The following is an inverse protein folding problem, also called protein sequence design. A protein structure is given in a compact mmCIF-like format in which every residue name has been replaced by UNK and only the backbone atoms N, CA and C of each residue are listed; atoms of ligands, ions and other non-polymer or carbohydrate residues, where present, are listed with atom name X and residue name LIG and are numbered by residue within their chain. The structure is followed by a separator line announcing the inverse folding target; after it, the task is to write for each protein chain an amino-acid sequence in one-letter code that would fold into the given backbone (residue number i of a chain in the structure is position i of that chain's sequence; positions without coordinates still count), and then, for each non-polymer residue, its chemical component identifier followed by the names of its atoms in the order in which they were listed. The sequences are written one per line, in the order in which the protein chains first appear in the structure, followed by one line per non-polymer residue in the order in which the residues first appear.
data_IF_755086438130
#
_entry.id   IF_755086438130
#
_cell.length_a   1.000
_cell.length_b   1.000
_cell.length_c   1.000
_cell.angle_alpha   90.00
_cell.angle_beta   90.00
_cell.angle_gamma   90.00
#
_symmetry.space_group_name_H-M   'P 1'
#
loop_
_entity.id
_entity.type
_entity.pdbx_description
1 polymer ?
#
# COMPACT_ATOMS: atom_id res chain seq x y z
N UNK A 1 -8.40 53.66 -35.19
CA UNK A 1 -8.77 53.31 -34.06
C UNK A 1 -8.07 52.12 -33.46
N UNK A 2 -7.51 52.52 -32.07
CA UNK A 2 -6.54 51.47 -31.17
C UNK A 2 -8.02 51.01 -30.16
N UNK A 3 -7.18 49.59 -30.26
CA UNK A 3 -8.35 48.09 -29.76
C UNK A 3 -7.75 48.98 -28.01
N UNK A 4 -8.72 49.03 -27.27
CA UNK A 4 -8.48 49.03 -25.96
C UNK A 4 -8.26 47.58 -25.67
N UNK A 5 -7.22 47.41 -24.90
CA UNK A 5 -7.02 45.61 -24.40
C UNK A 5 -8.08 45.60 -23.43
N UNK A 6 -8.62 44.63 -23.09
CA UNK A 6 -9.84 44.54 -22.29
C UNK A 6 -9.07 43.83 -21.18
N UNK A 7 -9.02 44.59 -20.44
CA UNK A 7 -8.68 44.31 -18.77
C UNK A 7 -8.96 42.42 -18.64
N UNK A 8 -9.68 42.16 -19.10
CA UNK A 8 -10.43 40.71 -18.85
C UNK A 8 -9.26 39.51 -19.62
N UNK A 9 -8.69 40.24 -20.83
CA UNK A 9 -8.03 39.01 -21.38
C UNK A 9 -6.55 39.02 -20.53
N UNK A 10 -6.12 39.97 -20.46
CA UNK A 10 -5.08 40.51 -19.75
C UNK A 10 -4.64 39.22 -17.99
N UNK A 11 -5.59 39.30 -17.47
CA UNK A 11 -5.40 38.63 -16.78
C UNK A 11 -6.08 36.72 -16.86
N UNK A 12 -6.85 36.69 -17.45
CA UNK A 12 -6.64 35.21 -18.21
C UNK A 12 -5.60 35.09 -18.81
N UNK A 13 -4.75 35.13 -19.28
CA UNK A 13 -3.22 35.14 -19.79
C UNK A 13 -2.18 35.15 -18.49
N UNK A 14 -2.35 36.05 -17.24
CA UNK A 14 -1.54 35.87 -16.62
C UNK A 14 -2.18 34.72 -15.65
N UNK A 15 -3.08 34.23 -15.06
CA UNK A 15 -3.47 33.11 -14.88
C UNK A 15 -3.05 31.65 -15.32
N UNK A 16 -3.43 32.07 -17.32
CA UNK A 16 -2.46 30.48 -17.46
C UNK A 16 -1.08 30.59 -17.69
N UNK A 17 -0.67 31.74 -17.30
CA UNK A 17 0.74 31.40 -17.55
C UNK A 17 1.52 31.04 -16.02
N UNK A 18 0.69 31.18 -15.20
CA UNK A 18 0.81 31.39 -13.48
C UNK A 18 0.48 29.29 -13.49
N UNK A 19 -0.82 29.07 -14.06
CA UNK A 19 -0.93 27.37 -14.27
C UNK A 19 0.11 26.93 -14.63
N UNK A 20 0.38 27.64 -15.85
CA UNK A 20 1.72 26.18 -16.83
C UNK A 20 3.14 26.29 -15.84
N UNK A 21 3.69 27.76 -14.97
CA UNK A 21 4.58 27.36 -14.28
C UNK A 21 4.42 26.25 -12.64
N UNK A 22 3.32 26.40 -12.34
CA UNK A 22 2.91 25.48 -11.27
C UNK A 22 2.75 24.05 -11.63
N UNK A 23 2.51 23.58 -13.18
CA UNK A 23 2.07 22.57 -13.35
C UNK A 23 3.42 22.23 -14.27
N UNK A 24 4.50 22.47 -14.39
CA UNK A 24 5.42 22.15 -14.75
C UNK A 24 6.48 21.91 -13.45
N UNK A 25 6.53 22.75 -12.34
CA UNK A 25 7.33 22.76 -11.09
C UNK A 25 6.65 21.60 -10.34
N UNK A 26 5.46 21.58 -10.39
CA UNK A 26 4.71 20.33 -9.79
C UNK A 26 5.38 18.80 -10.67
N UNK A 27 5.31 18.86 -11.69
CA UNK A 27 6.34 17.66 -12.82
C UNK A 27 7.58 17.52 -12.20
N UNK A 28 8.30 18.38 -11.86
CA UNK A 28 9.66 18.37 -11.87
C UNK A 28 9.74 17.73 -9.92
N UNK A 29 8.89 18.68 -9.52
CA UNK A 29 8.90 17.81 -8.01
C UNK A 29 8.42 16.56 -7.59
N UNK A 30 7.24 15.89 -8.36
CA UNK A 30 7.30 14.72 -8.60
C UNK A 30 8.08 13.62 -9.33
N UNK A 31 9.20 14.00 -10.12
CA UNK A 31 9.90 13.85 -10.47
C UNK A 31 11.00 13.11 -9.64
N UNK A 32 11.31 14.27 -8.76
CA UNK A 32 12.60 14.00 -7.68
C UNK A 32 12.21 13.60 -6.46
N UNK A 33 10.80 13.55 -5.81
CA UNK A 33 10.55 12.35 -4.74
C UNK A 33 9.94 11.13 -5.64
N UNK A 34 9.68 11.22 -6.97
CA UNK A 34 10.10 9.71 -7.32
C UNK A 34 10.85 8.72 -7.10
N UNK A 35 12.06 9.70 -7.59
CA UNK A 35 13.46 9.14 -7.28
C UNK A 35 14.05 8.95 -6.14
N UNK A 36 13.62 9.83 -5.23
CA UNK A 36 14.34 9.85 -3.53
C UNK A 36 13.35 8.65 -2.80
N UNK A 37 11.52 8.80 -3.30
CA UNK A 37 11.13 7.32 -2.75
C UNK A 37 11.19 6.15 -2.90
N UNK A 38 12.00 5.93 -4.32
CA UNK A 38 12.36 4.78 -4.81
C UNK A 38 13.60 4.52 -4.48
N UNK A 39 14.65 5.51 -4.02
CA UNK A 39 15.69 5.13 -3.38
C UNK A 39 15.62 5.26 -1.62
N UNK A 40 14.92 5.28 -1.19
CA UNK A 40 14.48 5.05 -0.19
C UNK A 40 13.82 3.79 0.56
N UNK A 41 13.06 3.65 -0.16
CA UNK A 41 12.18 2.61 0.28
C UNK A 41 11.79 1.72 -0.97
N UNK A 42 12.45 1.15 -1.95
CA UNK A 42 11.54 0.32 -3.20
C UNK A 42 10.81 -0.39 -3.03
N UNK A 43 10.08 -1.18 -1.77
CA UNK A 43 9.38 -2.06 -1.41
C UNK A 43 7.99 -1.16 -1.12
N UNK A 44 8.02 -0.49 -0.63
CA UNK A 44 6.89 0.66 -0.11
C UNK A 44 6.59 0.74 -1.58
N UNK A 45 7.64 1.09 -2.66
CA UNK A 45 7.08 2.19 -3.95
C UNK A 45 6.01 1.02 -5.27
N UNK A 46 7.01 -0.32 -4.70
CA UNK A 46 6.14 -1.57 -5.10
C UNK A 46 5.37 -1.90 -4.86
N UNK A 47 4.93 -1.68 -3.15
CA UNK A 47 2.75 -2.12 -3.12
C UNK A 47 2.26 -0.87 -3.68
N UNK A 48 1.29 -2.40 -3.98
CA UNK A 48 -0.31 -2.01 -4.97
C UNK A 48 -0.90 -0.28 -4.17
N UNK A 49 -1.32 0.62 -4.60
CA UNK A 49 -1.89 1.83 -4.49
C UNK A 49 -0.88 2.36 -3.75
N UNK A 50 0.70 2.81 -3.56
CA UNK A 50 1.06 3.73 -2.99
C UNK A 50 1.88 3.92 -4.55
N UNK A 51 1.37 5.14 -4.46
CA UNK A 51 2.00 6.53 -5.41
C UNK A 51 2.78 7.12 -4.91
N UNK A 52 3.69 7.56 -5.67
CA UNK A 52 4.80 9.02 -4.99
C UNK A 52 4.34 9.67 -3.51
N UNK A 53 3.38 10.48 -4.03
CA UNK A 53 2.88 11.33 -2.69
C UNK A 53 2.20 10.23 -1.25
N UNK A 54 2.13 9.32 -1.42
CA UNK A 54 1.44 8.45 -0.56
C UNK A 54 2.84 7.72 0.15
N UNK A 55 4.04 7.59 -0.71
CA UNK A 55 5.29 6.88 -0.11
C UNK A 55 5.59 7.89 0.36
N UNK A 56 5.93 9.29 -0.10
CA UNK A 56 6.91 10.74 0.63
C UNK A 56 6.35 10.76 1.81
N UNK A 57 4.76 10.89 2.07
CA UNK A 57 3.39 10.78 3.37
C UNK A 57 4.29 9.89 4.59
N UNK A 58 4.19 8.63 3.99
CA UNK A 58 4.53 7.55 4.74
C UNK A 58 5.80 7.89 5.27
N UNK A 59 7.06 7.85 4.61
CA UNK A 59 8.16 7.79 4.65
C UNK A 59 8.59 8.88 6.20
N UNK A 60 7.68 10.12 5.63
CA UNK A 60 8.20 10.84 6.43
C UNK A 60 7.26 11.07 7.31
N UNK A 61 6.28 10.42 7.71
CA UNK A 61 5.26 9.91 8.55
C UNK A 61 6.55 9.07 9.80
N UNK A 62 6.97 8.21 9.12
CA UNK A 62 7.56 7.80 10.19
C UNK A 62 8.99 7.86 10.66
N UNK A 63 9.47 9.00 9.62
CA UNK A 63 10.70 9.44 10.17
C UNK A 63 11.70 8.63 9.45
N UNK A 64 13.37 8.94 9.90
CA UNK A 64 14.64 8.32 9.71
C UNK A 64 15.00 7.09 10.47
N UNK A 65 14.50 7.53 11.97
CA UNK A 65 14.33 6.22 12.29
C UNK A 65 13.26 5.53 13.00
N UNK A 66 13.16 4.40 11.83
CA UNK A 66 12.13 3.14 12.08
C UNK A 66 12.46 2.30 13.66
N UNK A 67 12.93 2.46 13.86
CA UNK A 67 13.43 1.55 15.28
C UNK A 67 12.12 2.33 16.44
N UNK A 68 11.88 3.21 16.31
CA UNK A 68 11.24 4.24 17.12
C UNK A 68 9.85 3.51 17.32
N UNK A 69 9.60 3.16 15.74
CA UNK A 69 7.98 2.41 15.89
C UNK A 69 8.43 1.30 16.14
N UNK A 70 8.29 0.80 17.57
CA UNK A 70 8.39 -0.41 18.49
C UNK A 70 7.44 -1.58 17.66
N UNK A 71 6.49 -1.43 17.54
CA UNK A 71 5.61 -2.55 16.81
C UNK A 71 4.53 -1.60 15.77
N UNK A 72 3.86 -2.65 15.01
CA UNK A 72 2.98 -2.73 14.15
C UNK A 72 1.66 -1.31 15.08
N UNK A 73 1.52 -2.09 15.96
CA UNK A 73 0.58 -1.13 16.91
C UNK A 73 0.49 0.36 17.20
N UNK A 74 1.49 0.65 17.24
CA UNK A 74 2.07 2.09 17.62
C UNK A 74 2.00 2.66 16.51
N UNK A 75 2.42 1.69 14.86
CA UNK A 75 2.47 2.63 13.89
C UNK A 75 1.12 2.87 13.51
N UNK A 76 0.12 2.20 13.43
CA UNK A 76 -1.32 1.87 13.23
C UNK A 76 -1.91 3.02 14.66
N UNK A 77 -1.42 3.35 15.59
CA UNK A 77 -1.90 4.37 16.73
C UNK A 77 -1.60 5.70 16.01
N UNK A 78 -0.24 5.92 15.92
CA UNK A 78 0.82 7.19 14.72
C UNK A 78 -0.23 7.50 13.74
N UNK A 79 -0.91 6.52 12.71
CA UNK A 79 -1.31 6.79 11.71
C UNK A 79 -3.21 7.14 12.25
N UNK A 80 -3.69 7.00 13.36
CA UNK A 80 -4.86 7.10 13.81
C UNK A 80 -5.52 6.19 13.66
N UNK A 81 -5.52 4.76 13.02
CA UNK A 81 -6.34 3.74 12.56
C UNK A 81 -6.59 2.77 13.49
N UNK A 82 -6.28 2.98 14.71
CA UNK A 82 -6.29 2.02 16.29
C UNK A 82 -7.47 2.47 16.59
N UNK A 83 -8.51 1.28 16.77
CA UNK A 83 -9.56 1.52 17.38
C UNK A 83 -9.67 2.26 18.69
N UNK A 84 -10.41 2.71 19.07
CA UNK A 84 -10.08 3.33 20.33
C UNK A 84 -11.46 2.66 21.25
N UNK A 85 -11.46 1.65 22.35
CA UNK A 85 -12.27 1.36 23.01
C UNK A 85 -13.16 1.77 23.79
N UNK A 86 -14.29 1.85 23.66
CA UNK A 86 -15.71 2.88 23.68
C UNK A 86 -16.26 1.90 24.56
N UNK A 87 -16.31 0.75 25.21
CA UNK A 87 -16.79 -0.12 25.90
C UNK A 87 -17.43 0.28 27.32
N UNK A 88 -19.00 0.34 27.75
CA UNK A 88 -19.16 0.47 28.82
C UNK A 88 -20.05 -1.34 29.25
N UNK A 89 -20.25 -1.79 30.68
CA UNK A 89 -21.05 -2.68 30.56
C UNK A 89 -21.08 -4.18 29.46
N UNK A 90 -22.26 -4.31 29.39
CA UNK A 90 -22.41 -5.08 28.17
C UNK A 90 -22.35 -4.84 26.66
N UNK A 91 -21.82 -3.43 26.55
CA UNK A 91 -22.15 -3.00 24.82
C UNK A 91 -20.32 -3.17 24.83
N UNK A 92 -19.83 -3.65 23.86
CA UNK A 92 -18.43 -3.95 23.72
C UNK A 92 -18.01 -2.81 22.03
N UNK A 93 -17.93 -1.66 21.68
CA UNK A 93 -18.38 -0.92 20.96
C UNK A 93 -16.55 -0.07 21.25
N UNK A 94 -16.20 0.04 19.86
CA UNK A 94 -14.50 1.12 19.49
C UNK A 94 -15.25 2.30 18.31
N UNK A 95 -14.41 3.23 19.28
CA UNK A 95 -14.25 4.49 18.82
C UNK A 95 -13.35 4.87 17.70
N UNK A 96 -13.85 5.73 17.00
CA UNK A 96 -12.49 5.92 15.39
C UNK A 96 -11.80 7.19 16.78
N UNK A 97 -10.40 6.46 16.68
CA UNK A 97 -9.15 8.01 16.83
C UNK A 97 -9.12 8.42 15.69
N UNK A 98 -8.92 9.86 16.96
CA UNK A 98 -8.92 11.03 15.96
C UNK A 98 -7.89 11.61 16.56
N UNK A 99 -6.91 11.34 17.18
CA UNK A 99 -5.36 11.43 17.63
C UNK A 99 -4.46 11.07 16.06
N UNK A 100 -3.33 11.83 16.28
CA UNK A 100 -2.40 10.92 15.59
C UNK A 100 -2.23 11.95 14.23
N UNK A 101 -1.40 11.52 13.25
CA UNK A 101 -0.75 11.86 12.00
C UNK A 101 -1.97 12.15 10.83
N UNK A 102 -2.88 13.23 10.47
CA UNK A 102 -3.87 13.29 9.58
C UNK A 102 -3.13 12.76 8.28
N UNK A 103 -2.28 13.39 7.76
CA UNK A 103 -1.38 13.06 6.17
C UNK A 103 -1.52 10.97 6.18
N UNK A 104 -0.47 10.75 7.30
CA UNK A 104 -0.69 9.39 7.30
C UNK A 104 -1.78 8.61 7.62
N UNK A 105 -2.78 9.23 8.21
CA UNK A 105 -3.88 8.75 7.86
C UNK A 105 -5.01 8.48 6.18
N UNK A 106 -4.63 9.90 5.71
CA UNK A 106 -5.06 10.18 4.57
C UNK A 106 -4.36 9.16 3.47
N UNK A 107 -3.12 8.74 3.62
CA UNK A 107 -2.43 8.35 2.83
C UNK A 107 -2.79 6.70 2.97
N UNK A 108 -3.03 6.41 4.00
CA UNK A 108 -3.90 4.97 4.20
C UNK A 108 -4.77 5.11 3.51
N UNK A 109 -6.00 6.20 3.84
CA UNK A 109 -7.68 6.05 2.75
C UNK A 109 -7.50 5.88 1.53
N UNK A 110 -5.77 6.50 0.86
CA UNK A 110 -5.75 6.63 -0.74
C UNK A 110 -5.63 5.34 -1.00
N UNK A 111 -4.77 4.78 -0.11
CA UNK A 111 -4.47 3.25 -0.62
C UNK A 111 -5.28 2.10 -0.82
N UNK A 112 -6.38 1.90 0.69
CA UNK A 112 -7.54 1.72 1.11
C UNK A 112 -8.40 1.63 -0.68
N UNK A 113 -9.12 3.39 -1.28
CA UNK A 113 -9.68 3.44 -1.93
C UNK A 113 -9.24 2.87 -3.25
N UNK A 114 -7.95 2.80 -3.46
CA UNK A 114 -7.13 2.73 -4.84
C UNK A 114 -7.44 1.30 -5.23
N UNK A 115 -7.03 0.30 -3.91
CA UNK A 115 -7.41 -0.96 -4.13
C UNK A 115 -8.83 -1.32 -3.89
N UNK A 116 -9.59 -0.72 -3.54
CA UNK A 116 -11.15 -1.23 -3.56
C UNK A 116 -11.74 -0.80 -5.08
N UNK A 117 -11.14 -0.20 -5.56
CA UNK A 117 -11.17 -0.21 -7.16
C UNK A 117 -10.77 -1.26 -8.12
N UNK A 118 -9.22 -1.63 -7.55
CA UNK A 118 -8.45 -1.96 -8.53
C UNK A 118 -8.24 -3.63 -8.21
N UNK A 119 -8.19 -3.59 -7.04
CA UNK A 119 -7.88 -5.11 -6.31
C UNK A 119 -9.24 -5.98 -6.28
N UNK A 120 -8.68 -7.20 -6.63
CA UNK A 120 -9.92 -8.41 -6.82
C UNK A 120 -10.19 -8.58 -5.29
N UNK A 121 -8.58 -9.02 -4.62
CA UNK A 121 -9.09 -9.48 -3.27
C UNK A 121 -9.79 -8.81 -2.19
N UNK A 122 -9.45 -7.31 -2.74
CA UNK A 122 -10.08 -6.02 -1.60
C UNK A 122 -11.55 -5.99 -1.53
N UNK A 123 -11.84 -5.84 -3.32
CA UNK A 123 -13.23 -5.76 -3.58
C UNK A 123 -13.99 -7.04 -3.05
N UNK A 124 -13.56 -8.86 -3.11
CA UNK A 124 -14.17 -9.90 -2.55
C UNK A 124 -14.32 -9.74 -0.84
N UNK A 125 -12.95 -8.73 -0.27
CA UNK A 125 -13.01 -8.89 0.91
C UNK A 125 -14.19 -7.69 1.14
N UNK A 126 -14.45 -6.71 0.61
CA UNK A 126 -15.72 -5.59 1.22
C UNK A 126 -17.23 -5.98 0.63
N UNK A 127 -17.18 -6.97 -0.53
CA UNK A 127 -18.50 -7.47 -1.05
C UNK A 127 -18.67 -8.19 0.51
N UNK A 128 -18.07 -9.19 0.91
CA UNK A 128 -18.04 -10.53 1.81
C UNK A 128 -18.72 -9.24 3.65
N UNK A 129 -17.89 -8.58 3.63
CA UNK A 129 -17.86 -7.36 4.87
C UNK A 129 -19.34 -6.54 4.90
N UNK A 130 -19.84 -5.99 3.72
CA UNK A 130 -20.88 -5.61 3.47
C UNK A 130 -22.20 -6.62 3.47
N UNK A 131 -21.88 -7.85 2.90
CA UNK A 131 -23.14 -9.12 2.99
C UNK A 131 -23.33 -9.23 4.40
N UNK A 132 -22.33 -9.37 5.33
CA UNK A 132 -22.16 -9.28 6.74
C UNK A 132 -23.07 -7.98 7.86
N UNK A 133 -23.50 -7.69 6.90
CA UNK A 133 -24.16 -5.84 7.26
C UNK A 133 -23.06 -4.64 7.60
N UNK A 134 -21.96 -4.58 7.39
CA UNK A 134 -20.82 -3.41 7.74
C UNK A 134 -21.29 -2.51 6.34
N UNK A 135 -21.00 -1.24 7.12
CA UNK A 135 -21.16 -0.22 6.34
C UNK A 135 -19.89 -0.25 5.58
N UNK A 136 -19.67 -0.10 4.00
CA UNK A 136 -18.37 1.01 3.30
C UNK A 136 -17.40 1.76 4.36
N UNK A 137 -17.83 2.37 4.91
CA UNK A 137 -16.83 3.31 6.30
C UNK A 137 -16.52 2.23 7.23
N UNK A 138 -17.31 1.32 7.66
CA UNK A 138 -16.21 0.64 8.72
C UNK A 138 -15.57 -0.56 7.75
N UNK A 139 -15.65 -1.09 6.97
CA UNK A 139 -15.07 -1.59 6.02
C UNK A 139 -13.58 -1.03 5.73
N UNK A 140 -13.34 0.20 5.06
CA UNK A 140 -12.45 1.37 5.21
C UNK A 140 -11.40 1.23 6.25
N UNK A 141 -12.20 1.13 7.60
CA UNK A 141 -11.30 1.67 8.74
C UNK A 141 -11.23 0.27 9.10
N UNK A 142 -11.41 -0.95 9.03
CA UNK A 142 -10.69 -2.32 9.17
C UNK A 142 -9.80 -2.47 7.89
N UNK A 143 -9.69 -2.06 6.87
CA UNK A 143 -8.91 -2.19 5.78
C UNK A 143 -7.18 -1.53 5.86
N UNK A 144 -7.83 0.40 6.14
CA UNK A 144 -6.94 0.55 6.90
C UNK A 144 -6.05 0.48 7.82
N UNK A 145 -6.90 -0.57 9.05
CA UNK A 145 -5.97 -1.31 9.91
C UNK A 145 -5.00 -2.33 9.09
N UNK A 146 -5.20 -3.49 8.02
CA UNK A 146 -4.56 -3.76 7.92
C UNK A 146 -3.01 -3.28 7.20
N UNK A 147 -3.90 -2.68 6.22
CA UNK A 147 -2.91 -1.45 5.64
C UNK A 147 -1.51 -1.25 6.42
N UNK A 148 -1.79 -0.99 6.98
CA UNK A 148 -0.67 -0.19 8.35
C UNK A 148 -0.03 -1.26 8.48
N UNK A 149 -0.61 -2.33 8.85
CA UNK A 149 0.31 -3.61 9.59
C UNK A 149 1.29 -3.98 8.41
N UNK A 150 0.81 -4.14 7.34
CA UNK A 150 1.50 -4.13 6.01
C UNK A 150 2.72 -3.08 5.61
N UNK A 151 2.16 -1.75 5.90
CA UNK A 151 3.13 -0.32 5.36
C UNK A 151 4.25 -0.25 6.42
N UNK A 152 3.78 -0.84 8.05
CA UNK A 152 4.79 -0.80 9.18
C UNK A 152 5.82 -2.06 8.87
N UNK A 153 5.79 -3.13 8.46
CA UNK A 153 6.44 -4.13 7.64
C UNK A 153 7.25 -3.64 6.41
N UNK A 154 6.85 -3.02 5.57
CA UNK A 154 7.58 -2.28 4.40
C UNK A 154 8.88 -1.91 4.91
N UNK A 155 8.14 -0.74 5.44
CA UNK A 155 8.88 0.29 6.47
C UNK A 155 10.00 -0.51 7.03
N UNK A 156 9.90 -1.60 7.72
CA UNK A 156 11.11 -2.27 8.20
C UNK A 156 12.21 -2.83 7.15
N UNK A 157 11.41 -3.35 5.80
CA UNK A 157 11.96 -4.14 5.23
C UNK A 157 12.21 -3.38 3.40
N UNK A 158 12.96 -2.17 3.56
CA UNK A 158 13.14 -1.26 2.40
C UNK A 158 13.12 -2.24 1.43
N UNK A 159 14.40 -2.80 1.44
CA UNK A 159 15.05 -3.40 0.29
C UNK A 159 14.19 -5.11 0.03
N UNK A 160 13.05 -5.27 0.59
CA UNK A 160 11.95 -6.40 0.17
C UNK A 160 11.31 -6.39 -1.73
N UNK A 161 11.83 -7.11 -2.08
CA UNK A 161 11.12 -7.49 -3.31
C UNK A 161 9.76 -8.62 -3.21
N UNK A 162 8.72 -8.28 -4.01
CA UNK A 162 8.01 -8.92 -3.74
C UNK A 162 8.18 -10.15 -4.50
N UNK A 163 8.69 -11.00 -4.41
CA UNK A 163 8.95 -12.07 -4.92
C UNK A 163 7.82 -12.98 -5.13
N UNK A 164 7.30 -13.10 -4.73
CA UNK A 164 5.49 -14.10 -4.28
C UNK A 164 4.72 -14.47 -6.09
N UNK A 165 4.46 -12.85 -6.26
CA UNK A 165 4.06 -12.78 -7.57
C UNK A 165 5.12 -13.51 -8.81
N UNK A 166 6.02 -13.25 -8.76
CA UNK A 166 7.25 -13.72 -9.74
C UNK A 166 7.48 -15.62 -9.83
N UNK A 167 7.29 -15.50 -8.62
CA UNK A 167 7.05 -17.40 -7.97
C UNK A 167 5.88 -17.61 -8.79
N UNK A 168 4.81 -16.35 -8.59
CA UNK A 168 3.48 -17.63 -9.34
C UNK A 168 3.68 -17.78 -10.83
N UNK A 169 4.10 -16.60 -11.30
CA UNK A 169 4.10 -16.03 -12.71
C UNK A 169 5.00 -17.75 -13.66
N UNK A 170 6.07 -17.44 -12.97
CA UNK A 170 7.21 -18.60 -13.40
C UNK A 170 6.68 -19.48 -12.94
N UNK A 171 5.71 -20.31 -11.86
CA UNK A 171 5.42 -21.70 -11.81
C UNK A 171 4.11 -21.77 -12.90
N UNK A 172 3.38 -21.11 -13.30
CA UNK A 172 2.44 -21.06 -13.90
C UNK A 172 2.96 -21.35 -15.46
N UNK A 173 3.57 -20.49 -15.90
CA UNK A 173 4.01 -20.87 -16.90
C UNK A 173 4.99 -22.06 -17.30
N UNK A 174 5.75 -22.32 -16.35
CA UNK A 174 5.70 -24.06 -16.42
C UNK A 174 5.04 -25.06 -15.83
N UNK A 175 3.37 -24.55 -16.14
CA UNK A 175 3.03 -25.80 -15.53
C UNK A 175 2.36 -26.13 -14.51
N UNK A 176 2.98 -26.19 -13.46
CA UNK A 176 3.40 -26.61 -12.11
C UNK A 176 2.00 -25.95 -11.62
N UNK A 177 1.17 -27.60 -10.69
CA UNK A 177 0.12 -27.11 -9.78
C UNK A 177 1.10 -26.64 -8.40
N UNK A 178 -0.10 -25.69 -7.53
CA UNK A 178 0.28 -25.61 -6.29
C UNK A 178 0.47 -26.63 -5.44
N UNK A 179 -0.18 -27.68 -5.87
CA UNK A 179 0.20 -29.19 -4.97
C UNK A 179 1.80 -29.50 -5.23
N UNK A 180 1.73 -29.68 -6.59
CA UNK A 180 3.25 -30.05 -6.62
C UNK A 180 4.40 -29.18 -6.17
N UNK A 181 3.92 -28.35 -5.71
CA UNK A 181 4.82 -27.29 -5.24
C UNK A 181 4.86 -27.92 -3.24
N UNK A 182 3.56 -28.07 -2.90
CA UNK A 182 3.07 -27.87 -1.30
C UNK A 182 4.38 -29.62 -1.11
N UNK A 183 3.79 -30.39 -2.05
CA UNK A 183 4.35 -31.97 -1.53
C UNK A 183 5.59 -32.17 -1.65
N UNK A 184 6.34 -31.09 -2.65
CA UNK A 184 7.70 -31.20 -2.71
C UNK A 184 8.29 -30.90 -1.93
N UNK A 185 7.71 -29.65 -0.97
CA UNK A 185 8.83 -28.14 -0.05
C UNK A 185 8.18 -28.79 0.75
N UNK A 186 7.35 -29.59 1.13
CA UNK A 186 6.59 -30.55 2.55
C UNK A 186 6.09 -28.90 3.66
N UNK A 187 5.50 -28.07 2.25
CA UNK A 187 4.58 -27.23 3.34
C UNK A 187 2.69 -27.09 3.02
N UNK A 188 2.46 -26.36 3.15
CA UNK A 188 0.67 -26.24 3.19
C UNK A 188 0.68 -25.70 2.19
N UNK A 189 -0.82 -26.19 1.35
CA UNK A 189 -1.02 -25.73 -0.11
C UNK A 189 -1.58 -24.34 0.67
N UNK A 190 -1.89 -23.64 1.24
CA UNK A 190 -2.34 -22.59 1.83
C UNK A 190 -0.99 -21.59 2.16
N UNK A 191 0.31 -22.04 2.76
CA UNK A 191 1.33 -21.29 3.05
C UNK A 191 1.83 -21.07 1.81
N UNK A 192 1.86 -21.85 0.35
CA UNK A 192 2.42 -21.64 -1.02
C UNK A 192 1.74 -20.60 -1.52
N UNK A 193 0.44 -20.48 -1.36
CA UNK A 193 -0.81 -19.79 -1.92
C UNK A 193 -0.48 -18.58 -1.58
N UNK A 194 -0.20 -17.95 0.07
CA UNK A 194 -0.21 -17.30 0.28
C UNK A 194 0.97 -16.37 -0.10
N UNK A 195 2.49 -17.03 -0.24
CA UNK A 195 3.22 -16.62 -0.29
C UNK A 195 3.20 -15.69 -1.60
N UNK A 196 2.54 -16.80 -2.45
CA UNK A 196 2.45 -16.05 -4.12
C UNK A 196 1.55 -15.00 -4.10
N UNK A 197 0.70 -14.54 -3.03
CA UNK A 197 -0.33 -13.38 -3.38
C UNK A 197 0.34 -12.20 -2.46
N UNK A 198 1.67 -12.84 -1.76
CA UNK A 198 2.14 -11.64 -1.29
C UNK A 198 1.65 -11.34 0.29
N UNK A 199 0.82 -12.48 0.94
CA UNK A 199 0.12 -12.62 1.88
C UNK A 199 0.68 -12.47 3.34
N UNK A 200 1.59 -13.27 2.79
CA UNK A 200 2.77 -14.00 3.92
C UNK A 200 4.21 -14.07 3.40
N UNK A 201 4.97 -13.22 4.21
CA UNK A 201 6.92 -13.33 4.50
C UNK A 201 7.28 -14.66 4.87
N UNK A 202 8.34 -15.23 4.60
CA UNK A 202 9.13 -16.45 4.63
C UNK A 202 9.88 -16.23 3.81
N UNK A 203 11.23 -15.61 4.18
CA UNK A 203 12.53 -15.37 3.14
C UNK A 203 13.04 -16.82 2.64
N UNK A 204 13.18 -17.51 4.03
CA UNK A 204 13.78 -18.71 3.53
C UNK A 204 12.95 -19.59 3.00
N UNK A 205 11.48 -20.08 2.83
CA UNK A 205 10.72 -20.90 2.32
C UNK A 205 10.99 -20.39 0.61
N UNK A 206 10.90 -18.38 0.13
CA UNK A 206 11.11 -18.01 -1.02
C UNK A 206 12.59 -18.88 -1.25
N UNK A 207 13.53 -18.53 -0.83
CA UNK A 207 14.62 -19.09 -1.34
C UNK A 207 14.98 -19.99 -1.70
N UNK A 208 14.03 -21.22 -0.80
CA UNK A 208 14.16 -22.66 -1.43
C UNK A 208 13.04 -22.60 -2.62
N UNK A 209 12.24 -21.87 -2.83
CA UNK A 209 11.21 -21.95 -3.11
C UNK A 209 11.27 -21.74 -5.10
N UNK A 210 12.11 -20.84 -4.77
CA UNK A 210 12.79 -20.02 -6.17
C UNK A 210 14.42 -21.25 -6.68
N UNK A 211 14.80 -21.67 -5.75
CA UNK A 211 16.11 -22.77 -6.05
C UNK A 211 15.13 -24.04 -6.84
N UNK A 212 13.85 -24.22 -6.26
CA UNK A 212 13.43 -25.35 -6.70
C UNK A 212 12.76 -24.96 -7.81
N UNK A 213 12.16 -24.02 -8.21
CA UNK A 213 11.66 -23.61 -9.53
C UNK A 213 12.59 -23.86 -10.52
N UNK A 214 13.79 -23.14 -10.12
CA UNK A 214 14.68 -22.63 -11.22
C UNK A 214 15.20 -24.26 -11.68
N UNK A 215 15.55 -25.54 -11.07
CA UNK A 215 15.30 -26.90 -11.59
C UNK A 215 14.92 -27.25 -12.01
N UNK A 216 13.41 -27.12 -11.76
CA UNK A 216 12.05 -27.37 -12.83
C UNK A 216 12.01 -26.55 -14.09
N UNK A 217 12.55 -25.63 -14.38
CA UNK A 217 12.53 -24.78 -15.66
C UNK A 217 13.95 -25.10 -16.48
N UNK A 218 14.70 -25.50 -15.94
CA UNK A 218 16.22 -25.76 -16.31
C UNK A 218 16.69 -27.37 -16.78
N UNK A 219 15.44 -28.21 -16.86
CA UNK A 219 14.97 -29.46 -17.32
C UNK A 219 14.35 -29.77 -18.15
#
# INVERSE_FOLDING_TARGET
MSAVPTRRTDWLQTLSRRYQDLSEEMADLTKLLDELTKEANPALRAAKGVGVDVASILLVAAGSNCQRLRNESAFAAMCGVSPIQASSGQTNRHRLNRSGNRQANNALWRIATVRMNTDEETRTYLARRTAQGKTKRDVTCCLKRHLAREVFWLLQNPAYEEIGPRLRTTRTSAHISLQVVSDNLQVTLSKVSRIERGLQHDPEFVERYEAWLDNQTAA
#
